data_IF_518969626118
#
_entry.id   IF_518969626118
#
_cell.length_a   1.000
_cell.length_b   1.000
_cell.length_c   1.000
_cell.angle_alpha   90.00
_cell.angle_beta   90.00
_cell.angle_gamma   90.00
#
_symmetry.space_group_name_H-M   'P 1'
#
loop_
_entity.id
_entity.type
_entity.pdbx_description
1 polymer ?
#
# COMPACT_ATOMS: atom_id res chain seq x y z
N UNK A 1 13.03 22.14 13.78
CA UNK A 1 11.44 21.85 13.75
C UNK A 1 11.55 20.51 13.86
N UNK A 2 10.62 19.59 15.12
CA UNK A 2 10.45 18.35 14.83
C UNK A 2 8.92 18.30 14.21
N UNK A 3 9.49 16.98 13.12
CA UNK A 3 7.83 16.93 12.48
C UNK A 3 7.52 15.96 13.23
N UNK A 4 5.95 16.53 13.29
CA UNK A 4 4.67 15.72 14.28
C UNK A 4 4.54 14.36 13.57
N UNK A 5 4.92 13.05 14.69
CA UNK A 5 5.34 11.94 14.49
C UNK A 5 3.75 11.19 13.43
N UNK A 6 2.36 11.85 13.93
CA UNK A 6 1.43 11.42 13.81
C UNK A 6 1.40 11.93 12.02
N UNK A 7 1.78 13.28 11.80
CA UNK A 7 1.58 13.48 10.06
C UNK A 7 2.69 12.56 9.24
N UNK A 8 3.51 11.87 9.75
CA UNK A 8 4.93 10.90 9.41
C UNK A 8 3.77 9.67 9.34
N UNK A 9 3.16 9.43 10.00
CA UNK A 9 1.98 8.18 10.10
C UNK A 9 1.31 8.53 9.23
N UNK A 10 0.42 9.29 8.75
CA UNK A 10 -0.47 9.31 7.93
C UNK A 10 0.44 9.53 6.75
N UNK A 11 1.18 10.03 6.34
CA UNK A 11 2.28 9.50 5.11
C UNK A 11 2.77 8.32 4.71
N UNK A 12 2.88 7.73 5.89
CA UNK A 12 3.47 6.06 5.55
C UNK A 12 2.33 5.51 5.09
N UNK A 13 1.01 5.68 5.77
CA UNK A 13 -0.33 4.80 5.55
C UNK A 13 -0.52 4.89 3.81
N UNK A 14 -0.28 5.98 3.48
CA UNK A 14 -1.07 6.48 2.60
C UNK A 14 0.25 5.92 1.38
N UNK A 15 1.51 5.90 1.65
CA UNK A 15 2.37 5.04 0.66
C UNK A 15 2.19 3.36 0.38
N UNK A 16 1.77 3.07 2.08
CA UNK A 16 1.45 1.59 1.83
C UNK A 16 0.48 1.17 0.83
N UNK A 17 -0.54 2.16 1.69
CA UNK A 17 -2.51 1.95 0.83
C UNK A 17 -1.73 2.13 -0.83
N UNK A 18 -0.98 2.96 -1.11
CA UNK A 18 -0.65 2.95 -2.74
C UNK A 18 0.17 1.72 -3.12
N UNK A 19 1.24 1.18 -2.72
CA UNK A 19 1.63 -0.29 -2.83
C UNK A 19 0.53 -1.37 -3.02
N UNK A 20 0.16 -1.48 -1.98
CA UNK A 20 -1.05 -2.26 -2.01
C UNK A 20 -2.26 -2.42 -3.13
N UNK A 21 -2.30 -1.17 -3.39
CA UNK A 21 -3.34 -0.71 -4.34
C UNK A 21 -2.68 -1.00 -5.91
N UNK A 22 -1.32 -0.71 -6.24
CA UNK A 22 -0.98 -0.91 -7.42
C UNK A 22 -0.14 -1.75 -7.45
N UNK A 23 0.06 -2.90 -7.09
CA UNK A 23 0.25 -4.52 -6.54
C UNK A 23 -0.91 -5.18 -7.01
N UNK A 24 -2.09 -5.46 -6.84
CA UNK A 24 -3.54 -5.62 -6.43
C UNK A 24 -3.70 -5.34 -8.10
N UNK A 25 -4.03 -3.87 -8.70
CA UNK A 25 -3.73 -3.49 -9.95
C UNK A 25 -3.00 -4.14 -11.02
N UNK A 26 -2.00 -4.27 -10.76
CA UNK A 26 -0.92 -5.30 -11.76
C UNK A 26 -0.99 -6.22 -12.14
N UNK A 27 -1.76 -7.07 -11.17
CA UNK A 27 -2.35 -8.57 -10.60
C UNK A 27 -3.41 -8.38 -11.66
N UNK A 28 -4.63 -7.62 -11.41
CA UNK A 28 -5.76 -7.71 -12.19
C UNK A 28 -5.62 -7.58 -13.54
N UNK A 29 -4.49 -6.46 -14.02
CA UNK A 29 -4.20 -6.19 -15.64
C UNK A 29 -3.10 -6.97 -16.49
N UNK A 30 -2.91 -7.70 -15.76
CA UNK A 30 -1.69 -8.67 -16.10
C UNK A 30 -2.50 -9.87 -16.51
N UNK A 31 -3.65 -10.11 -15.41
CA UNK A 31 -4.91 -11.29 -16.04
C UNK A 31 -5.32 -10.96 -17.29
N UNK A 32 -5.10 -9.68 -17.76
CA UNK A 32 -6.12 -9.34 -18.74
C UNK A 32 -4.90 -9.09 -20.05
N UNK A 33 -3.85 -9.22 -20.34
CA UNK A 33 -2.81 -9.22 -21.49
C UNK A 33 -2.76 -7.36 -21.62
N UNK A 34 -2.58 -6.83 -20.72
CA UNK A 34 -2.83 -5.26 -20.64
C UNK A 34 -1.30 -4.80 -20.47
N UNK A 35 -0.17 -5.37 -21.08
CA UNK A 35 1.51 -5.45 -20.10
C UNK A 35 1.65 -4.16 -19.81
N UNK A 36 1.66 -3.12 -21.11
CA UNK A 36 2.18 -1.80 -20.84
C UNK A 36 1.29 -1.02 -19.76
N UNK A 37 0.14 -1.14 -19.04
CA UNK A 37 -0.73 -0.57 -17.88
C UNK A 37 -0.30 -1.49 -16.50
N UNK A 38 0.24 -2.66 -16.73
CA UNK A 38 0.67 -3.19 -15.95
C UNK A 38 2.30 -2.74 -15.84
N UNK A 39 3.28 -2.27 -16.55
CA UNK A 39 4.16 -1.65 -16.24
C UNK A 39 4.16 -0.72 -15.50
N UNK A 40 3.40 0.15 -15.91
CA UNK A 40 2.82 1.51 -15.13
C UNK A 40 2.55 1.35 -13.96
N UNK A 41 1.93 0.33 -13.32
CA UNK A 41 1.56 0.21 -12.23
C UNK A 41 2.77 -0.51 -11.22
N UNK A 42 3.69 -1.45 -11.72
CA UNK A 42 5.04 -1.55 -11.28
C UNK A 42 6.03 -0.84 -10.88
N UNK A 43 5.92 0.68 -11.65
CA UNK A 43 6.65 1.75 -11.68
C UNK A 43 6.09 2.18 -10.24
N UNK A 44 4.86 2.75 -10.64
CA UNK A 44 4.24 3.54 -9.31
C UNK A 44 4.17 2.57 -8.29
N UNK A 45 4.30 1.41 -8.39
CA UNK A 45 4.36 0.39 -7.11
C UNK A 45 6.08 0.69 -6.24
N UNK A 46 6.88 0.14 -7.18
CA UNK A 46 8.08 0.92 -6.79
C UNK A 46 8.68 2.13 -5.63
N UNK A 47 8.23 3.13 -6.64
CA UNK A 47 8.05 4.38 -6.00
C UNK A 47 7.33 4.54 -4.64
N UNK A 48 6.10 4.07 -4.19
CA UNK A 48 5.53 4.20 -3.42
C UNK A 48 6.09 3.17 -2.53
N UNK A 49 6.69 2.67 -2.68
CA UNK A 49 7.12 1.24 -1.54
C UNK A 49 8.45 2.00 -1.30
N UNK A 50 9.63 2.55 -1.96
CA UNK A 50 10.99 3.40 -1.42
C UNK A 50 10.01 4.81 -0.58
N UNK A 51 9.31 5.55 -0.66
CA UNK A 51 8.68 6.63 -0.15
C UNK A 51 8.39 5.88 1.07
N UNK A 52 7.52 4.71 1.53
CA UNK A 52 7.28 4.26 2.36
C UNK A 52 8.10 4.01 3.39
N UNK A 53 9.08 3.24 2.99
CA UNK A 53 10.51 3.06 3.77
C UNK A 53 10.98 4.13 4.41
N UNK A 54 11.20 5.49 3.62
CA UNK A 54 11.81 6.35 4.35
C UNK A 54 10.94 7.05 5.27
N UNK A 55 10.14 6.95 5.05
CA UNK A 55 8.75 7.11 6.42
C UNK A 55 9.00 6.66 7.62
N UNK A 56 8.94 4.86 7.52
CA UNK A 56 9.02 3.91 7.64
C UNK A 56 10.52 4.27 9.00
N UNK A 57 11.78 4.36 8.42
CA UNK A 57 12.84 4.63 9.27
C UNK A 57 12.70 5.77 10.05
N UNK A 58 11.83 7.40 9.44
CA UNK A 58 11.58 8.56 10.33
C UNK A 58 10.85 8.10 11.04
N UNK A 59 9.82 7.39 11.21
CA UNK A 59 8.61 7.25 12.42
C UNK A 59 9.40 6.05 13.53
N UNK A 60 10.31 5.32 13.18
CA UNK A 60 10.80 4.13 14.36
C UNK A 60 11.48 3.21 12.97
N UNK A 61 12.75 2.80 13.10
CA UNK A 61 13.74 2.19 12.50
C UNK A 61 13.10 0.80 12.19
N UNK A 62 13.53 0.17 10.97
CA UNK A 62 12.56 -0.84 10.38
C UNK A 62 12.70 -2.10 11.77
N UNK A 63 13.51 -2.41 12.28
CA UNK A 63 14.54 -3.32 13.49
C UNK A 63 14.04 -3.03 14.56
N UNK A 64 12.86 -1.82 15.09
CA UNK A 64 12.15 -1.68 16.08
C UNK A 64 10.60 -1.90 15.75
N UNK A 65 9.60 -2.88 16.72
CA UNK A 65 8.29 -2.82 16.26
C UNK A 65 7.68 -1.55 16.73
N UNK A 66 6.78 -1.35 15.22
CA UNK A 66 6.15 0.10 15.52
C UNK A 66 4.75 -0.22 15.98
N UNK A 67 5.14 0.72 17.27
CA UNK A 67 3.77 1.14 18.30
C UNK A 67 2.13 0.77 17.54
N UNK A 68 1.94 1.47 16.94
CA UNK A 68 1.10 1.57 16.24
C UNK A 68 0.81 0.68 14.66
N UNK A 69 1.19 -0.57 14.92
CA UNK A 69 0.95 -1.62 14.25
C UNK A 69 -0.36 -1.88 13.37
N UNK A 70 -1.37 -1.87 14.39
CA UNK A 70 -2.56 -2.68 14.45
C UNK A 70 -3.54 -1.31 13.57
N UNK A 71 -3.06 0.00 13.92
CA UNK A 71 -3.82 1.37 13.65
C UNK A 71 -3.57 0.91 12.53
N UNK A 72 -2.06 1.10 11.77
CA UNK A 72 -1.52 1.38 10.21
C UNK A 72 -2.01 0.29 9.62
N UNK A 73 -2.35 -1.09 10.24
CA UNK A 73 -3.27 -1.92 9.27
C UNK A 73 -4.32 -2.14 9.47
N UNK A 74 -5.07 -1.52 9.84
CA UNK A 74 -6.55 -1.42 9.68
C UNK A 74 -7.11 -0.34 8.90
N UNK A 75 -5.92 1.16 9.19
CA UNK A 75 -6.30 1.95 8.31
C UNK A 75 -5.69 2.04 6.96
N UNK A 76 -4.96 1.30 6.31
CA UNK A 76 -4.30 0.51 4.78
C UNK A 76 -5.41 0.03 4.33
N UNK A 77 -6.14 -0.97 4.95
CA UNK A 77 -6.84 -2.12 4.82
C UNK A 77 -8.63 -1.15 4.41
N UNK A 78 -8.70 0.16 4.80
CA UNK A 78 -9.89 0.48 4.50
C UNK A 78 -9.55 1.58 3.70
N UNK A 79 -8.64 1.97 4.05
CA UNK A 79 -8.36 3.40 2.40
C UNK A 79 -8.11 2.25 0.86
N UNK A 80 -7.09 1.24 1.21
CA UNK A 80 -7.08 0.03 -0.13
C UNK A 80 -8.82 -0.13 -0.44
N UNK A 81 -9.48 -1.20 0.28
CA UNK A 81 -11.04 -1.03 0.02
C UNK A 81 -11.63 -0.08 -0.47
N UNK A 82 -11.68 0.78 0.09
CA UNK A 82 -12.40 2.18 -0.70
C UNK A 82 -11.67 2.18 -2.29
N UNK A 83 -10.31 3.03 -1.99
CA UNK A 83 -9.92 3.34 -3.78
C UNK A 83 -10.37 2.17 -4.67
N UNK A 84 -10.15 0.59 -4.56
CA UNK A 84 -10.47 -0.33 -5.04
C UNK A 84 -11.88 -0.17 -5.32
N UNK A 85 -12.48 -0.70 -4.54
CA UNK A 85 -14.04 0.04 -4.75
C UNK A 85 -14.64 0.77 -5.48
N UNK A 86 -13.78 2.02 -5.75
CA UNK A 86 -14.22 3.21 -6.80
C UNK A 86 -13.77 3.33 -7.42
N UNK A 87 -12.70 2.53 -8.09
CA UNK A 87 -12.21 1.84 -9.17
C UNK A 87 -12.66 1.02 -10.12
N UNK A 88 -13.60 -0.34 -9.23
CA UNK A 88 -14.87 -0.90 -9.98
C UNK A 88 -15.80 -0.55 -10.40
N UNK A 89 -16.54 0.59 -9.26
CA UNK A 89 -17.44 1.19 -9.93
C UNK A 89 -17.11 2.75 -10.91
N UNK A 90 -16.19 2.28 -11.16
CA UNK A 90 -16.25 3.60 -12.49
C UNK A 90 -15.19 2.32 -14.07
N UNK A 91 -15.73 0.89 -13.28
CA UNK A 91 -15.72 -0.07 -14.97
C UNK A 91 -14.23 -0.70 -14.95
N UNK A 92 -13.42 -0.48 -14.08
CA UNK A 92 -12.41 -1.21 -13.69
C UNK A 92 -12.74 -2.87 -13.21
N UNK A 93 -11.77 -4.09 -14.36
CA UNK A 93 -12.14 -4.98 -14.68
C UNK A 93 -11.13 -5.99 -13.52
N UNK A 94 -11.08 -6.80 -13.40
CA UNK A 94 -10.14 -8.36 -12.50
C UNK A 94 -9.71 -7.65 -11.33
N UNK A 95 -10.16 -6.91 -10.68
CA UNK A 95 -9.81 -6.34 -9.42
C UNK A 95 -10.57 -7.59 -8.25
N UNK A 96 -10.04 -8.15 -7.60
CA UNK A 96 -9.94 -8.70 -6.16
C UNK A 96 -10.22 -8.22 -4.56
N UNK A 97 -11.09 -7.86 -4.52
CA UNK A 97 -10.93 -7.28 -3.14
C UNK A 97 -10.67 -8.27 -1.74
N UNK A 98 -10.92 -9.45 -2.24
CA UNK A 98 -10.46 -10.82 -1.36
C UNK A 98 -9.01 -10.80 -1.11
N UNK A 99 -8.40 -10.58 -1.90
CA UNK A 99 -6.73 -10.44 -1.70
C UNK A 99 -6.04 -9.20 -1.55
N UNK A 100 -7.36 -7.98 -0.46
CA UNK A 100 -7.03 -6.76 -0.02
C UNK A 100 -6.05 -7.12 1.28
N UNK A 101 -6.54 -8.06 2.17
CA UNK A 101 -6.11 -8.44 3.45
C UNK A 101 -4.82 -9.32 3.51
N UNK A 102 -4.78 -10.04 2.78
CA UNK A 102 -3.21 -10.53 2.11
C UNK A 102 -2.10 -9.59 1.91
N UNK A 103 -2.83 -9.12 0.72
CA UNK A 103 -1.47 -8.00 0.40
C UNK A 103 -1.48 -7.34 1.13
N UNK A 104 -1.97 -6.69 2.16
CA UNK A 104 -1.40 -5.79 3.35
C UNK A 104 -0.28 -6.37 4.37
N UNK A 105 -1.26 -7.85 4.37
CA UNK A 105 0.01 -8.45 5.49
C UNK A 105 1.66 -8.58 4.74
N UNK A 106 1.17 -8.90 3.34
CA UNK A 106 2.72 -9.01 3.14
C UNK A 106 3.47 -7.87 2.93
N UNK A 107 3.03 -6.67 2.44
CA UNK A 107 3.31 -5.25 2.20
C UNK A 107 3.78 -4.77 3.62
N UNK A 108 3.36 -5.00 4.63
CA UNK A 108 3.36 -4.43 5.92
C UNK A 108 4.78 -5.47 6.47
N UNK A 109 4.84 -6.72 6.26
CA UNK A 109 5.59 -7.92 6.74
C UNK A 109 6.95 -7.53 6.10
N UNK A 110 7.20 -7.20 4.66
CA UNK A 110 8.08 -6.93 3.80
C UNK A 110 8.80 -5.02 4.63
N UNK A 111 7.87 -4.27 5.32
CA UNK A 111 8.35 -3.44 5.96
C UNK A 111 8.58 -3.64 7.09
N UNK A 112 8.49 -4.67 7.99
CA UNK A 112 8.88 -4.89 9.63
C UNK A 112 7.99 -4.11 10.13
N UNK A 113 6.34 -4.31 9.45
CA UNK A 113 5.88 -3.43 10.60
C UNK A 113 5.13 -4.58 11.30
N UNK A 114 4.84 -5.52 11.36
CA UNK A 114 4.01 -6.67 11.63
C UNK A 114 4.87 -8.05 11.51
#
# INVERSE_FOLDING_TARGET
MGQNRNKLIELFISNVSNVVIHRILEKAVFGLNKNELGEKYRKELVNSFEIARRYREKINPVGNILPDKFYVRDKVIRKVRAELGLRISRGYEGIDLDLVDGEVELVLGEMGVI
#
